data_IF_673517975129
#
_entry.id   IF_673517975129
#
_cell.length_a   1.000
_cell.length_b   1.000
_cell.length_c   1.000
_cell.angle_alpha   90.00
_cell.angle_beta   90.00
_cell.angle_gamma   90.00
#
_symmetry.space_group_name_H-M   'P 1'
#
loop_
_entity.id
_entity.type
_entity.pdbx_description
1 polymer ?
#
# COMPACT_ATOMS: atom_id res chain seq x y z
N UNK A 1 1.39 10.94 26.05
CA UNK A 1 0.33 10.64 25.08
C UNK A 1 1.21 10.33 23.44
N UNK A 2 0.51 9.45 23.12
CA UNK A 2 1.17 9.41 21.39
C UNK A 2 0.56 10.60 20.40
N UNK A 3 1.06 11.08 19.89
CA UNK A 3 0.90 12.13 18.56
C UNK A 3 1.55 12.35 17.38
N UNK A 4 1.50 12.75 16.92
CA UNK A 4 1.69 12.76 15.17
C UNK A 4 2.33 11.40 14.72
N UNK A 5 1.33 10.44 14.06
CA UNK A 5 2.13 9.34 13.68
C UNK A 5 2.38 9.40 12.28
N UNK A 6 3.14 8.62 11.65
CA UNK A 6 3.74 8.85 9.85
C UNK A 6 3.86 7.84 9.72
N UNK A 7 3.53 7.71 8.09
CA UNK A 7 4.23 6.58 7.62
C UNK A 7 5.22 6.74 6.22
N UNK A 8 6.03 5.97 6.33
CA UNK A 8 7.45 6.01 5.56
C UNK A 8 7.20 5.00 4.50
N UNK A 9 7.52 4.90 3.31
CA UNK A 9 7.44 6.20 2.84
C UNK A 9 6.11 7.26 2.65
N UNK A 10 6.15 8.60 2.77
CA UNK A 10 5.31 9.10 3.27
C UNK A 10 4.22 9.38 2.00
N UNK A 11 3.23 9.96 2.85
CA UNK A 11 2.15 10.54 1.53
C UNK A 11 2.11 11.70 0.44
N UNK A 12 1.45 12.15 -0.34
CA UNK A 12 0.08 11.29 -0.68
C UNK A 12 0.20 9.89 -0.98
N UNK A 13 1.19 9.49 -1.99
CA UNK A 13 0.98 8.24 -2.71
C UNK A 13 2.36 7.75 -2.67
N UNK A 14 2.26 6.56 -2.67
CA UNK A 14 3.34 5.42 -3.27
C UNK A 14 2.55 4.46 -4.41
N UNK A 15 3.68 4.97 -5.65
CA UNK A 15 3.44 3.90 -6.88
C UNK A 15 4.48 2.80 -7.16
N UNK A 16 4.06 1.86 -7.12
CA UNK A 16 4.87 0.39 -6.92
C UNK A 16 4.54 -0.29 -8.49
N UNK A 17 4.94 -1.41 -8.98
CA UNK A 17 4.98 -2.28 -9.72
C UNK A 17 4.22 -3.83 -9.31
N UNK A 18 3.24 -4.58 -9.88
CA UNK A 18 3.12 -5.45 -9.13
C UNK A 18 4.21 -6.16 -9.24
N UNK A 19 4.44 -7.12 -7.67
CA UNK A 19 5.74 -8.26 -7.81
C UNK A 19 7.04 -7.33 -7.06
N UNK A 20 6.43 -5.80 -6.84
CA UNK A 20 7.73 -5.44 -6.36
C UNK A 20 7.53 -5.43 -4.70
N UNK A 21 8.41 -5.91 -3.49
CA UNK A 21 8.47 -5.69 -2.01
C UNK A 21 8.24 -4.13 -2.14
N UNK A 22 7.09 -4.23 -0.89
CA UNK A 22 7.17 -3.24 -0.51
C UNK A 22 6.84 -3.35 1.47
N UNK A 23 8.09 -2.34 1.80
CA UNK A 23 7.89 -1.82 3.51
C UNK A 23 7.25 -0.82 3.26
N UNK A 24 6.13 -0.72 3.97
CA UNK A 24 5.85 0.60 4.70
C UNK A 24 6.53 0.61 6.17
N UNK A 25 6.86 1.71 6.97
CA UNK A 25 6.97 2.09 8.32
C UNK A 25 6.37 2.88 8.98
N UNK A 26 5.88 2.69 10.44
CA UNK A 26 4.79 3.53 11.04
C UNK A 26 5.98 3.71 12.17
N UNK A 27 5.76 5.72 12.23
CA UNK A 27 6.22 5.92 13.52
C UNK A 27 5.46 6.99 14.69
N UNK A 28 5.95 7.45 15.23
CA UNK A 28 5.60 8.63 16.09
C UNK A 28 6.56 9.61 16.59
N UNK A 29 6.06 10.95 16.50
CA UNK A 29 7.15 11.83 16.69
C UNK A 29 7.20 12.02 18.28
N UNK A 30 6.09 11.60 18.93
CA UNK A 30 6.14 11.94 20.60
C UNK A 30 4.96 10.49 21.09
N UNK A 31 5.50 10.25 21.91
CA UNK A 31 4.66 9.09 22.61
C UNK A 31 6.03 8.13 23.62
N UNK A 32 5.19 7.56 24.67
CA UNK A 32 6.04 6.68 25.56
C UNK A 32 5.56 5.30 25.60
N UNK A 33 7.15 4.61 25.94
CA UNK A 33 6.44 3.27 25.91
C UNK A 33 5.37 2.40 26.54
N UNK A 34 5.00 1.66 26.35
CA UNK A 34 4.88 0.58 25.13
C UNK A 34 3.59 1.52 24.21
N UNK A 35 4.22 1.16 22.88
CA UNK A 35 3.23 1.78 21.57
C UNK A 35 2.92 0.65 20.91
N UNK A 36 2.09 0.57 20.74
CA UNK A 36 0.92 -0.57 19.62
C UNK A 36 1.05 -0.04 18.31
N UNK A 37 1.18 -0.27 17.22
CA UNK A 37 0.85 0.00 15.74
C UNK A 37 -0.29 -0.59 15.24
N UNK A 38 -0.97 -0.02 14.29
CA UNK A 38 -1.89 -1.02 13.86
C UNK A 38 -1.83 -0.46 12.36
N UNK A 39 -2.26 -1.13 11.12
CA UNK A 39 -2.40 -0.73 10.10
C UNK A 39 -3.62 -1.02 9.17
N UNK A 40 -4.13 0.04 8.67
CA UNK A 40 -5.33 -0.03 8.21
C UNK A 40 -5.00 0.38 6.66
N UNK A 41 -5.90 -0.29 5.87
CA UNK A 41 -6.44 -0.57 4.23
C UNK A 41 -8.09 -0.03 4.39
N UNK A 42 -8.35 0.44 3.73
CA UNK A 42 -9.51 1.31 3.28
C UNK A 42 -10.58 1.22 4.22
N UNK A 43 -9.72 1.88 5.56
CA UNK A 43 -10.32 2.03 6.74
C UNK A 43 -10.50 0.31 7.50
N UNK A 44 -9.86 -0.45 7.09
CA UNK A 44 -10.28 -2.04 7.90
C UNK A 44 -8.88 -2.29 8.02
N UNK A 45 -8.70 -2.78 9.54
CA UNK A 45 -6.89 -3.69 10.02
C UNK A 45 -7.00 -4.39 8.93
N UNK A 46 -5.47 -4.42 8.80
CA UNK A 46 -4.56 -5.28 7.61
C UNK A 46 -3.86 -5.71 8.35
N UNK A 47 -2.80 -5.25 9.46
CA UNK A 47 -1.63 -6.25 10.23
C UNK A 47 -1.46 -5.19 11.43
N UNK A 48 -0.65 -6.06 12.40
CA UNK A 48 -0.24 -5.47 13.51
C UNK A 48 0.79 -5.17 13.36
N UNK A 49 1.91 -4.13 14.06
CA UNK A 49 3.64 -3.47 14.13
C UNK A 49 3.81 -2.87 13.35
N UNK A 50 5.04 -2.19 13.89
CA UNK A 50 5.59 -0.93 12.87
C UNK A 50 6.04 -0.95 11.78
N UNK A 51 6.31 -2.21 11.49
CA UNK A 51 6.23 -2.30 9.88
C UNK A 51 4.91 -3.20 9.21
N UNK A 52 4.73 -2.86 7.82
CA UNK A 52 3.89 -3.67 6.95
C UNK A 52 5.05 -4.17 5.84
N UNK A 53 5.27 -5.02 5.66
CA UNK A 53 5.86 -5.85 4.71
C UNK A 53 4.74 -6.68 3.59
N UNK A 54 4.79 -6.35 2.48
CA UNK A 54 4.17 -7.30 1.36
C UNK A 54 5.14 -7.12 0.08
N UNK A 55 5.68 -8.76 0.00
CA UNK A 55 6.61 -9.44 -0.87
C UNK A 55 6.11 -9.52 -1.80
N UNK A 56 4.56 -10.29 -2.37
CA UNK A 56 4.05 -10.21 -3.66
C UNK A 56 3.25 -9.27 -4.03
N UNK A 57 3.39 -7.81 -4.01
CA UNK A 57 1.95 -7.06 -4.47
C UNK A 57 1.32 -6.98 -5.66
N UNK A 58 0.05 -7.50 -5.95
CA UNK A 58 -0.20 -7.31 -7.08
C UNK A 58 -1.51 -5.95 -7.17
N UNK A 59 -2.54 -5.53 -8.32
CA UNK A 59 -3.40 -3.94 -8.19
C UNK A 59 -4.60 -4.32 -7.20
N UNK A 60 -4.64 -5.80 -6.53
CA UNK A 60 -5.35 -6.02 -5.44
C UNK A 60 -5.36 -5.02 -4.14
N UNK A 61 -3.88 -4.93 -4.01
CA UNK A 61 -3.27 -3.76 -2.83
C UNK A 61 -3.65 -2.87 -2.99
N UNK A 62 -3.52 -2.15 -4.28
CA UNK A 62 -3.95 -1.04 -4.08
C UNK A 62 -4.82 -0.32 -3.38
N UNK A 63 -4.83 0.39 -2.76
CA UNK A 63 -5.86 1.37 -1.73
C UNK A 63 -5.39 2.51 -0.64
N UNK A 64 -5.99 3.16 -0.02
CA UNK A 64 -5.89 3.66 1.10
C UNK A 64 -5.12 3.26 2.56
N UNK A 65 -3.76 3.69 3.18
CA UNK A 65 -3.37 2.86 3.75
C UNK A 65 -2.57 4.33 4.80
N UNK A 66 -3.07 3.40 6.33
CA UNK A 66 -2.71 4.39 7.11
C UNK A 66 -2.45 3.93 8.32
N UNK A 67 -1.47 4.36 9.39
CA UNK A 67 -1.23 3.48 10.66
C UNK A 67 -2.05 4.34 11.68
N UNK A 68 -2.28 3.23 12.84
CA UNK A 68 -2.83 4.03 14.46
C UNK A 68 -1.88 3.31 14.81
N UNK A 69 -1.42 4.70 15.80
CA UNK A 69 -0.50 4.10 17.01
C UNK A 69 -1.35 4.50 18.25
N UNK A 70 -0.99 3.63 19.09
CA UNK A 70 -1.49 3.16 20.40
C UNK A 70 -0.79 3.39 21.61
N UNK A 71 -1.39 3.89 22.72
CA UNK A 71 -0.56 3.70 23.82
C UNK A 71 -1.31 3.91 24.77
N UNK A 72 -0.83 3.09 26.06
CA UNK A 72 -2.01 3.21 27.75
C UNK A 72 -1.05 3.63 28.87
N UNK A 73 -1.52 4.61 29.47
CA UNK A 73 -0.84 5.10 30.27
C UNK A 73 -1.57 4.80 31.74
N UNK A 74 -0.80 4.88 32.51
CA UNK A 74 -1.29 4.27 34.05
C UNK A 74 -2.63 3.55 34.03
N UNK A 75 -2.06 2.20 33.29
CA UNK A 75 -3.25 1.12 32.89
C UNK A 75 -4.97 1.23 32.03
N UNK A 76 -5.19 2.76 32.01
CA UNK A 76 -6.92 3.15 32.10
C UNK A 76 -6.98 4.04 31.05
N UNK A 77 -5.78 4.81 30.95
CA UNK A 77 -5.63 6.02 29.52
C UNK A 77 -5.29 5.77 27.86
N UNK A 78 -6.13 5.32 27.30
CA UNK A 78 -5.44 5.30 26.21
C UNK A 78 -5.34 6.18 25.10
N UNK A 79 -4.20 6.49 24.50
CA UNK A 79 -4.27 7.32 23.49
C UNK A 79 -3.84 6.82 22.11
N UNK A 80 -5.10 7.61 21.16
CA UNK A 80 -4.49 7.43 19.50
C UNK A 80 -3.83 8.42 18.71
N UNK A 81 -3.19 8.10 17.80
CA UNK A 81 -2.84 8.99 17.04
C UNK A 81 -3.01 8.39 15.69
N UNK A 82 -3.57 8.80 14.17
CA UNK A 82 -3.54 8.10 13.34
C UNK A 82 -2.50 9.01 12.44
N UNK A 83 -2.26 8.31 11.63
CA UNK A 83 -1.64 9.12 10.44
C UNK A 83 -2.21 9.71 9.22
N UNK A 84 -1.68 10.63 8.71
CA UNK A 84 -2.11 11.16 7.25
C UNK A 84 -2.30 9.48 6.05
N UNK A 85 -3.22 9.55 5.59
CA UNK A 85 -3.33 8.57 4.14
C UNK A 85 -2.55 8.79 3.15
N UNK A 86 -2.20 7.75 3.24
CA UNK A 86 -0.57 7.30 1.55
C UNK A 86 -1.79 6.57 0.87
N UNK A 87 -1.84 7.01 -0.16
CA UNK A 87 -2.37 5.92 -1.33
C UNK A 87 -1.38 5.36 -2.14
N UNK A 88 -1.43 3.74 -1.83
CA UNK A 88 -0.94 2.48 -2.58
C UNK A 88 -1.59 2.87 -4.26
N UNK A 89 -0.56 2.75 -5.10
CA UNK A 89 -1.13 2.80 -6.28
C UNK A 89 0.03 1.45 -7.24
N UNK A 90 -0.58 -0.09 -7.25
CA UNK A 90 -0.27 -0.74 -7.81
C UNK A 90 -0.26 -0.81 -9.78
N UNK A 91 0.74 -0.83 -10.18
CA UNK A 91 0.50 -0.80 -11.83
C UNK A 91 1.05 -2.65 -11.84
N UNK A 92 0.35 -2.81 -12.78
CA UNK A 92 0.65 -4.35 -13.62
C UNK A 92 2.02 -4.13 -14.42
N UNK A 93 2.52 -4.96 -13.96
CA UNK A 93 4.16 -5.54 -15.04
C UNK A 93 3.63 -5.48 -16.67
N UNK A 94 3.60 -4.85 -17.29
CA UNK A 94 3.30 -5.23 -18.47
C UNK A 94 4.03 -6.02 -18.80
N UNK A 95 3.36 -7.24 -19.51
CA UNK A 95 3.76 -8.47 -19.83
C UNK A 95 4.06 -8.33 -21.77
N UNK A 96 5.13 -7.68 -22.07
CA UNK A 96 5.69 -7.67 -23.39
C UNK A 96 5.44 -8.94 -24.11
N UNK A 97 4.18 -8.75 -24.50
CA UNK A 97 3.88 -9.56 -25.33
C UNK A 97 4.44 -9.44 -26.53
N UNK A 98 5.41 -9.59 -27.18
CA UNK A 98 5.66 -9.63 -28.53
C UNK A 98 5.47 -10.62 -29.05
N UNK A 99 3.90 -10.22 -29.46
CA UNK A 99 3.13 -11.69 -30.07
C UNK A 99 2.57 -10.95 -31.24
N UNK A 100 3.26 -10.40 -32.29
CA UNK A 100 2.43 -10.04 -34.02
C UNK A 100 2.57 -11.03 -34.21
N UNK A 101 0.86 -11.11 -34.19
CA UNK A 101 0.36 -11.97 -36.18
C UNK A 101 -0.84 -10.71 -36.95
N UNK A 102 0.10 -9.95 -37.60
CA UNK A 102 -0.54 -9.58 -38.45
C UNK A 102 -0.95 -10.79 -39.56
N UNK A 103 -1.98 -11.09 -40.11
CA UNK A 103 -2.36 -11.80 -41.04
C UNK A 103 -2.29 -10.74 -42.52
N UNK A 104 -1.11 -11.32 -43.23
CA UNK A 104 -1.00 -10.63 -44.09
C UNK A 104 -1.88 -10.64 -45.00
N UNK A 105 -2.38 -10.00 -45.67
CA UNK A 105 -3.26 -9.60 -46.93
C UNK A 105 -2.06 -10.73 -48.21
N UNK A 106 -3.57 -11.90 -48.57
CA UNK A 106 -3.39 -12.12 -49.53
C UNK A 106 -4.44 -13.43 -49.81
N UNK A 107 -4.91 -13.18 -51.34
CA UNK A 107 -6.15 -13.86 -51.92
C UNK A 107 -7.61 -13.47 -51.75
N UNK A 108 -8.44 -12.67 -52.75
CA UNK A 108 -9.96 -12.42 -52.61
C UNK A 108 -10.11 -11.78 -53.99
N UNK A 109 -9.66 -11.14 -55.04
CA UNK A 109 -10.59 -10.86 -56.42
C UNK A 109 -11.75 -11.70 -56.57
N UNK A 110 -13.03 -11.37 -56.21
CA UNK A 110 -14.31 -11.55 -56.54
C UNK A 110 -14.77 -10.49 -57.43
N UNK A 111 -14.58 -11.59 -59.08
CA UNK A 111 -15.42 -11.29 -60.10
C UNK A 111 -17.03 -11.68 -59.63
N UNK A 112 -17.94 -10.50 -59.57
CA UNK A 112 -19.33 -10.67 -60.26
C UNK A 112 -19.11 -9.05 -60.60
#
# INVERSE_FOLDING_TARGET
PVANATVTPGPPAHQVRAGDPVTLRCSVQVGSAPVTFTWLRDGRELAQGPLLELEDIDVGHSGTYQCVATNRLDGHRVFRALSPELALEVTPRGHGDKGGVTPGLYGGLRLL
#
